data_IF_598922900166
#
_entry.id   IF_598922900166
#
_cell.length_a   1.000
_cell.length_b   1.000
_cell.length_c   1.000
_cell.angle_alpha   90.00
_cell.angle_beta   90.00
_cell.angle_gamma   90.00
#
_symmetry.space_group_name_H-M   'P 1'
#
loop_
_entity.id
_entity.type
_entity.pdbx_description
1 polymer ?
#
# COMPACT_ATOMS: atom_id res chain seq x y z
N UNK A 1 25.61 -30.43 23.92
CA UNK A 1 25.35 -29.02 24.05
C UNK A 1 23.83 -28.02 24.40
N UNK A 2 23.93 -27.62 25.42
CA UNK A 2 22.11 -27.05 25.55
C UNK A 2 22.48 -26.25 25.14
N UNK A 3 21.19 -26.30 24.17
CA UNK A 3 19.97 -25.25 22.71
C UNK A 3 19.82 -24.15 23.93
N UNK A 4 20.83 -23.33 23.63
CA UNK A 4 19.65 -21.85 24.30
C UNK A 4 18.82 -21.71 23.35
N UNK A 5 17.74 -21.06 24.14
CA UNK A 5 16.29 -21.03 23.36
C UNK A 5 16.54 -19.47 23.53
N UNK A 6 15.88 -18.53 21.54
CA UNK A 6 16.13 -17.65 21.05
C UNK A 6 15.29 -16.77 22.12
N UNK A 7 15.96 -15.74 22.92
CA UNK A 7 15.34 -14.68 23.50
C UNK A 7 14.71 -13.57 22.49
N UNK A 8 13.24 -13.14 22.09
CA UNK A 8 13.73 -11.92 21.78
C UNK A 8 12.57 -11.08 22.36
N UNK A 9 13.18 -9.64 22.52
CA UNK A 9 11.71 -8.68 23.41
C UNK A 9 11.14 -8.31 21.89
N UNK A 10 9.92 -8.33 21.85
CA UNK A 10 9.04 -8.25 20.77
C UNK A 10 8.21 -6.94 21.34
N UNK A 11 8.45 -5.51 20.47
CA UNK A 11 7.86 -4.76 20.59
C UNK A 11 6.75 -4.11 20.05
N UNK A 12 6.58 -5.53 18.90
CA UNK A 12 5.77 -5.70 17.89
C UNK A 12 4.43 -5.29 18.33
N UNK A 13 4.02 -5.76 19.34
CA UNK A 13 2.31 -5.65 19.63
C UNK A 13 2.42 -4.46 20.63
N UNK A 14 3.35 -3.73 20.77
CA UNK A 14 2.80 -2.43 22.00
C UNK A 14 2.65 -1.28 20.72
N UNK A 15 1.29 -1.14 20.99
CA UNK A 15 1.03 0.44 20.43
C UNK A 15 1.26 1.46 21.20
N UNK A 16 1.39 3.08 20.33
CA UNK A 16 1.91 3.90 20.46
C UNK A 16 0.87 4.24 21.94
N UNK A 17 -0.06 3.83 22.00
CA UNK A 17 -1.15 4.82 22.71
C UNK A 17 -0.91 4.23 24.39
N UNK A 18 0.22 2.88 24.41
CA UNK A 18 0.37 2.31 25.71
C UNK A 18 1.78 3.03 26.17
N UNK A 19 2.31 3.57 25.49
CA UNK A 19 3.50 4.46 25.79
C UNK A 19 3.15 5.65 26.92
N UNK A 20 3.88 5.23 28.11
CA UNK A 20 3.70 6.91 29.27
C UNK A 20 5.18 7.55 28.81
N UNK A 21 5.06 9.03 28.59
CA UNK A 21 5.97 9.76 28.74
C UNK A 21 6.56 10.42 30.13
N UNK A 22 7.85 9.78 30.34
CA UNK A 22 8.49 10.18 31.56
C UNK A 22 8.82 11.12 31.38
N UNK A 23 8.51 11.90 32.70
CA UNK A 23 8.40 13.21 33.04
C UNK A 23 9.19 13.40 34.88
N UNK A 24 9.59 14.11 35.10
CA UNK A 24 10.38 14.24 36.55
C UNK A 24 9.03 13.91 37.56
N UNK A 25 8.01 14.06 37.66
CA UNK A 25 7.21 13.52 38.43
C UNK A 25 6.57 11.94 38.62
N UNK A 26 7.13 11.20 37.35
CA UNK A 26 7.27 10.18 37.46
C UNK A 26 8.53 9.65 38.29
N UNK A 27 9.90 10.04 38.72
CA UNK A 27 10.78 9.74 38.89
C UNK A 27 10.61 8.78 40.67
N UNK A 28 9.99 9.25 41.45
CA UNK A 28 9.79 8.67 42.82
C UNK A 28 8.37 7.51 42.52
N UNK A 29 7.70 6.94 41.51
CA UNK A 29 6.42 6.31 41.27
C UNK A 29 6.99 4.94 41.18
N UNK A 30 6.09 4.01 41.59
CA UNK A 30 6.96 2.21 41.19
C UNK A 30 6.28 2.01 39.80
N UNK A 31 6.61 1.99 39.15
CA UNK A 31 6.16 1.57 37.54
C UNK A 31 6.13 0.06 37.83
N UNK A 32 4.58 -0.19 37.52
CA UNK A 32 3.94 -2.14 37.48
C UNK A 32 4.30 -2.44 36.33
N UNK A 33 5.25 -3.13 36.05
CA UNK A 33 5.73 -3.38 34.88
C UNK A 33 5.18 -4.64 34.66
N UNK A 34 4.14 -5.22 33.26
CA UNK A 34 3.95 -6.54 33.20
C UNK A 34 4.69 -7.14 32.08
N UNK A 35 5.40 -7.95 32.51
CA UNK A 35 6.06 -8.84 31.60
C UNK A 35 5.08 -10.00 31.07
N UNK A 36 4.72 -9.98 29.98
CA UNK A 36 4.08 -10.53 29.55
C UNK A 36 4.81 -11.76 28.43
N UNK A 37 4.91 -13.05 28.67
CA UNK A 37 6.10 -14.17 27.92
C UNK A 37 4.45 -14.85 27.12
N UNK A 38 4.81 -15.21 26.08
CA UNK A 38 4.70 -16.21 25.15
C UNK A 38 5.63 -16.70 24.33
N UNK A 39 5.34 -17.84 24.00
CA UNK A 39 6.19 -19.07 23.02
C UNK A 39 5.28 -18.99 21.48
N UNK A 40 6.42 -18.18 20.96
CA UNK A 40 5.85 -17.98 19.41
C UNK A 40 6.22 -19.14 18.51
N UNK A 41 5.75 -19.37 17.69
CA UNK A 41 6.36 -20.05 16.25
C UNK A 41 7.26 -19.65 15.97
N UNK A 42 7.89 -20.06 15.03
CA UNK A 42 9.08 -20.22 14.15
C UNK A 42 8.49 -18.61 13.08
N UNK A 43 7.29 -19.44 12.42
CA UNK A 43 6.41 -18.65 11.08
C UNK A 43 5.89 -17.89 12.00
N UNK A 44 5.36 -17.18 13.17
CA UNK A 44 5.03 -16.17 13.35
C UNK A 44 5.93 -15.04 13.93
N UNK A 45 6.91 -15.33 13.76
CA UNK A 45 8.23 -14.28 14.63
C UNK A 45 8.89 -14.24 13.09
N UNK A 46 8.89 -15.02 12.08
CA UNK A 46 9.31 -14.48 10.48
C UNK A 46 8.49 -14.09 9.89
N UNK A 47 7.34 -13.65 10.08
CA UNK A 47 6.25 -13.12 10.01
C UNK A 47 6.30 -11.48 10.26
N UNK A 48 6.57 -11.55 11.66
CA UNK A 48 6.58 -10.58 12.21
C UNK A 48 7.82 -9.49 12.15
N UNK A 49 9.10 -10.09 12.02
CA UNK A 49 10.53 -9.67 11.40
C UNK A 49 10.34 -9.31 9.94
N UNK A 50 9.56 -9.85 8.78
CA UNK A 50 9.70 -9.24 7.91
C UNK A 50 8.64 -8.29 7.76
N UNK A 51 7.50 -8.03 8.26
CA UNK A 51 6.49 -6.78 8.65
C UNK A 51 7.45 -5.43 9.48
N UNK A 52 8.24 -5.78 10.18
CA UNK A 52 8.56 -4.82 11.10
C UNK A 52 10.07 -3.96 9.75
N UNK A 53 10.97 -5.71 9.40
CA UNK A 53 11.51 -4.58 7.92
C UNK A 53 11.02 -4.00 7.24
N UNK A 54 9.99 -4.37 6.39
CA UNK A 54 9.43 -3.70 5.65
C UNK A 54 8.75 -2.47 6.02
N UNK A 55 7.79 -2.24 7.23
CA UNK A 55 7.75 -0.95 7.63
C UNK A 55 8.79 0.03 7.68
N UNK A 56 10.25 -0.39 8.24
CA UNK A 56 11.11 0.36 8.56
C UNK A 56 11.84 0.61 7.00
N UNK A 57 12.20 -0.10 5.67
CA UNK A 57 12.05 0.41 5.23
C UNK A 57 11.29 1.27 3.83
N UNK A 58 10.07 1.29 3.99
CA UNK A 58 9.06 1.70 3.76
C UNK A 58 9.30 3.30 3.95
N UNK A 59 9.07 3.46 5.61
CA UNK A 59 9.48 4.33 6.00
C UNK A 59 11.08 5.26 5.71
N UNK A 60 12.06 4.64 5.38
CA UNK A 60 13.30 5.22 4.84
C UNK A 60 13.09 5.58 3.78
N UNK A 61 12.15 4.80 2.68
CA UNK A 61 11.99 5.66 1.52
C UNK A 61 10.69 6.32 0.96
N UNK A 62 10.14 7.27 2.58
CA UNK A 62 9.18 8.06 2.61
C UNK A 62 8.11 7.67 1.38
N UNK A 63 7.68 6.01 1.56
CA UNK A 63 6.92 5.89 0.37
C UNK A 63 5.21 6.31 1.08
N UNK A 64 5.53 5.93 2.47
CA UNK A 64 3.95 6.00 2.85
C UNK A 64 4.45 6.30 4.52
N UNK A 65 3.38 7.38 5.07
CA UNK A 65 3.78 7.52 6.73
C UNK A 65 3.48 6.25 7.43
N UNK A 66 4.71 5.54 7.54
CA UNK A 66 5.35 4.57 8.60
C UNK A 66 4.36 4.26 9.32
N UNK A 67 4.54 5.26 10.60
CA UNK A 67 4.27 5.43 11.71
C UNK A 67 2.93 5.02 11.93
N UNK A 68 1.77 6.13 11.25
CA UNK A 68 0.42 6.34 11.15
C UNK A 68 -0.03 4.68 9.98
N UNK A 69 0.66 4.52 8.95
CA UNK A 69 -0.16 3.18 8.72
C UNK A 69 0.26 1.86 8.99
N UNK A 70 1.72 1.65 9.95
CA UNK A 70 1.28 0.60 11.01
C UNK A 70 0.53 0.82 11.74
N UNK A 71 0.40 1.54 12.66
CA UNK A 71 -0.38 1.78 13.86
C UNK A 71 -1.81 1.26 13.62
N UNK A 72 -2.15 1.66 12.19
CA UNK A 72 -3.85 1.52 11.21
C UNK A 72 -3.81 0.17 11.28
N UNK A 73 -3.23 -0.39 10.67
CA UNK A 73 -2.14 -1.91 10.24
C UNK A 73 -2.99 -2.68 11.40
N UNK A 74 -2.13 -2.34 12.61
CA UNK A 74 -2.20 -2.71 14.19
C UNK A 74 -3.51 -2.92 14.72
N UNK A 75 -4.48 -1.88 14.82
CA UNK A 75 -5.76 -1.65 15.19
C UNK A 75 -6.42 -2.28 14.37
N UNK A 76 -6.47 -2.60 13.07
CA UNK A 76 -7.55 -3.15 12.60
C UNK A 76 -7.16 -4.79 12.95
N UNK A 77 -5.79 -5.04 12.85
CA UNK A 77 -5.99 -6.74 13.28
C UNK A 77 -6.48 -6.86 14.79
N UNK A 78 -6.62 -5.83 15.38
CA UNK A 78 -6.89 -6.40 16.92
C UNK A 78 -8.56 -6.11 17.30
N UNK A 79 -8.32 -4.77 16.53
CA UNK A 79 -10.17 -4.72 17.03
C UNK A 79 -11.23 -4.90 15.90
N UNK A 80 -10.77 -5.48 14.98
CA UNK A 80 -11.76 -5.43 13.81
C UNK A 80 -12.07 -7.14 13.78
N UNK A 81 -13.49 -7.59 13.59
CA UNK A 81 -13.67 -8.78 13.46
C UNK A 81 -13.11 -9.53 12.46
N UNK A 82 -12.06 -11.08 12.86
CA UNK A 82 -11.41 -11.60 11.95
C UNK A 82 -11.99 -11.94 10.66
N UNK A 83 -13.72 -12.12 10.47
CA UNK A 83 -14.22 -13.14 9.77
C UNK A 83 -14.33 -11.89 8.64
N UNK A 84 -14.48 -10.74 8.83
CA UNK A 84 -14.80 -9.44 8.29
C UNK A 84 -13.55 -9.04 7.66
N UNK A 85 -12.09 -9.22 7.96
CA UNK A 85 -11.21 -8.58 7.76
C UNK A 85 -10.65 -9.77 6.68
N UNK A 86 -11.24 -11.07 7.04
CA UNK A 86 -10.50 -11.88 6.11
C UNK A 86 -11.15 -11.78 4.62
N UNK A 87 -12.78 -11.53 4.77
CA UNK A 87 -13.60 -11.24 3.46
C UNK A 87 -12.81 -9.78 2.72
N UNK A 88 -12.82 -8.42 3.51
CA UNK A 88 -12.14 -7.43 3.01
C UNK A 88 -10.32 -7.82 2.27
N UNK A 89 -9.74 -8.46 3.12
CA UNK A 89 -8.48 -9.04 2.62
C UNK A 89 -8.67 -9.60 0.91
N UNK A 90 -9.42 -10.91 0.79
CA UNK A 90 -9.76 -11.77 -0.36
C UNK A 90 -10.58 -10.75 -1.40
N UNK A 91 -11.36 -9.88 -0.88
CA UNK A 91 -12.03 -9.00 -1.79
C UNK A 91 -10.97 -7.95 -2.40
N UNK A 92 -9.74 -7.67 -1.62
CA UNK A 92 -8.92 -6.83 -1.72
C UNK A 92 -8.12 -7.10 -2.88
N UNK A 93 -7.35 -8.58 -2.54
CA UNK A 93 -6.27 -9.61 -3.14
C UNK A 93 -7.30 -9.94 -4.86
N UNK A 94 -8.87 -10.24 -5.01
CA UNK A 94 -9.11 -10.29 -6.11
C UNK A 94 -8.96 -9.11 -6.64
N UNK A 95 -9.59 -7.76 -6.44
CA UNK A 95 -9.61 -6.62 -7.14
C UNK A 95 -8.09 -6.24 -7.73
N UNK A 96 -6.82 -6.54 -6.91
CA UNK A 96 -5.61 -6.29 -7.33
C UNK A 96 -5.29 -7.39 -8.56
N UNK A 97 -5.62 -8.75 -8.43
CA UNK A 97 -5.33 -9.82 -9.67
C UNK A 97 -6.82 -8.79 -10.75
N UNK A 98 -7.85 -8.68 -10.34
CA UNK A 98 -8.18 -8.45 -11.39
C UNK A 98 -7.61 -7.04 -12.55
N UNK A 99 -7.59 -5.93 -11.59
CA UNK A 99 -6.86 -5.19 -12.20
C UNK A 99 -5.55 -5.07 -13.14
N UNK A 100 -4.38 -6.28 -12.61
CA UNK A 100 -3.43 -6.53 -13.04
C UNK A 100 -3.80 -7.11 -14.44
N UNK A 101 -5.13 -8.30 -14.59
CA UNK A 101 -5.41 -9.09 -15.57
C UNK A 101 -5.86 -7.54 -16.81
N UNK A 102 -6.92 -7.07 -16.18
CA UNK A 102 -6.96 -6.25 -17.17
C UNK A 102 -5.89 -5.28 -17.84
N UNK A 103 -5.07 -4.61 -16.98
CA UNK A 103 -4.04 -3.37 -17.15
C UNK A 103 -2.89 -4.30 -18.37
N UNK A 104 -2.36 -5.80 -18.13
CA UNK A 104 -2.12 -6.48 -18.82
C UNK A 104 -3.15 -6.53 -20.43
N UNK A 105 -4.39 -7.09 -20.34
CA UNK A 105 -5.06 -6.92 -21.48
C UNK A 105 -5.05 -5.97 -22.37
N UNK A 106 -5.14 -5.20 -21.83
CA UNK A 106 -5.11 -3.61 -22.34
C UNK A 106 -3.77 -3.19 -23.14
N UNK A 107 -2.84 -3.59 -22.42
CA UNK A 107 -1.20 -3.11 -23.04
C UNK A 107 -0.94 -3.95 -24.19
N UNK A 108 -1.75 -5.49 -23.80
CA UNK A 108 -1.66 -6.29 -25.60
C UNK A 108 -2.43 -5.63 -26.30
N UNK A 109 -3.88 -5.55 -26.30
CA UNK A 109 -4.60 -4.83 -27.47
C UNK A 109 -3.85 -3.71 -27.72
N UNK A 110 -3.61 -2.97 -27.08
CA UNK A 110 -2.97 -1.26 -27.90
C UNK A 110 -1.97 -1.97 -28.19
N UNK A 111 -0.79 -3.15 -27.97
CA UNK A 111 0.28 -3.08 -28.66
C UNK A 111 -0.08 -4.06 -30.56
N UNK A 112 -1.14 -4.84 -30.15
CA UNK A 112 -1.48 -5.32 -31.06
C UNK A 112 -2.16 -4.83 -32.40
N UNK A 113 -3.04 -3.06 -31.82
CA UNK A 113 -3.73 -2.95 -32.67
C UNK A 113 -3.58 -2.27 -34.03
N UNK A 114 -3.51 -2.52 -35.06
CA UNK A 114 -2.98 -1.73 -36.42
C UNK A 114 -4.46 -0.98 -36.89
N UNK A 115 -5.59 -1.54 -36.70
CA UNK A 115 -6.53 -0.52 -37.43
C UNK A 115 -7.86 -0.37 -36.23
N UNK A 116 -7.85 1.14 -36.16
CA UNK A 116 -8.85 1.76 -35.40
C UNK A 116 -10.45 1.45 -35.22
N UNK A 117 -10.70 1.16 -36.83
CA UNK A 117 -12.31 0.66 -36.80
C UNK A 117 -12.67 0.31 -35.68
N UNK A 118 -14.04 1.12 -34.83
CA UNK A 118 -14.83 1.12 -33.72
C UNK A 118 -14.36 1.52 -32.28
N UNK A 119 -13.00 2.35 -32.24
CA UNK A 119 -12.84 3.33 -31.34
C UNK A 119 -13.14 4.76 -31.57
N UNK A 120 -13.53 5.27 -30.39
CA UNK A 120 -14.09 6.53 -30.38
C UNK A 120 -12.81 7.42 -29.53
N UNK A 121 -11.75 8.40 -30.74
CA UNK A 121 -10.73 9.06 -30.13
C UNK A 121 -11.61 9.81 -29.08
N UNK A 122 -12.66 10.63 -29.47
CA UNK A 122 -13.31 11.46 -28.98
C UNK A 122 -13.55 11.13 -27.29
N UNK A 123 -13.94 9.98 -27.02
CA UNK A 123 -14.31 9.15 -25.85
C UNK A 123 -12.58 9.45 -25.07
N UNK A 124 -11.83 8.90 -25.89
CA UNK A 124 -10.44 8.71 -25.31
C UNK A 124 -9.76 9.89 -24.61
N UNK A 125 -9.87 10.86 -25.71
CA UNK A 125 -9.40 12.13 -25.00
C UNK A 125 -10.29 12.52 -23.65
N UNK A 126 -11.58 12.70 -23.43
CA UNK A 126 -12.53 13.17 -22.48
C UNK A 126 -11.88 12.12 -21.12
N UNK A 127 -11.99 11.02 -21.37
CA UNK A 127 -11.18 9.79 -20.30
C UNK A 127 -9.86 10.45 -19.92
N UNK A 128 -8.79 10.58 -20.74
CA UNK A 128 -7.62 11.16 -20.49
C UNK A 128 -7.45 12.52 -19.82
N UNK A 129 -8.47 13.64 -20.00
CA UNK A 129 -8.48 14.93 -19.37
C UNK A 129 -9.14 14.82 -17.82
N UNK A 130 -10.16 13.51 -17.80
CA UNK A 130 -10.44 13.63 -16.58
C UNK A 130 -9.20 12.46 -15.61
N UNK A 131 -8.88 12.34 -16.37
CA UNK A 131 -7.51 11.40 -15.51
C UNK A 131 -6.31 12.40 -15.00
N UNK A 132 -5.98 13.20 -16.19
CA UNK A 132 -5.12 14.37 -16.02
C UNK A 132 -5.28 15.71 -14.72
N UNK A 133 -6.65 15.50 -14.59
CA UNK A 133 -7.68 16.16 -13.99
C UNK A 133 -7.04 15.51 -12.19
N UNK A 134 -7.97 14.58 -12.44
CA UNK A 134 -7.22 13.61 -10.97
C UNK A 134 -5.76 13.52 -10.78
N UNK A 135 -5.02 13.65 -11.29
CA UNK A 135 -3.70 13.45 -11.15
C UNK A 135 -2.72 14.93 -10.82
N UNK A 136 -3.63 15.79 -11.46
CA UNK A 136 -3.18 17.02 -10.87
C UNK A 136 -3.61 17.14 -9.36
N UNK A 137 -4.96 17.16 -9.23
CA UNK A 137 -5.59 17.11 -7.68
C UNK A 137 -4.83 16.54 -6.91
N UNK A 138 -4.44 15.44 -7.26
CA UNK A 138 -3.77 14.15 -6.01
C UNK A 138 -2.33 15.11 -6.08
N UNK A 139 -1.77 15.38 -6.81
CA UNK A 139 -0.42 15.95 -6.86
C UNK A 139 -0.31 17.19 -6.43
N UNK A 140 -1.37 18.51 -6.02
CA UNK A 140 -1.34 19.16 -5.43
C UNK A 140 -1.71 19.14 -3.77
N UNK A 141 -2.43 17.80 -3.38
CA UNK A 141 -2.48 17.37 -2.49
C UNK A 141 -1.57 17.14 -1.46
N UNK A 142 -0.65 17.83 -0.78
CA UNK A 142 0.30 17.81 -0.11
C UNK A 142 0.68 16.30 1.04
N UNK A 143 -0.72 15.87 1.31
CA UNK A 143 -0.36 14.77 2.29
C UNK A 143 -0.88 13.40 1.69
N UNK A 144 -0.07 13.45 -0.10
CA UNK A 144 -0.19 12.39 -0.37
C UNK A 144 0.71 11.35 -0.18
N UNK A 145 0.27 10.00 -0.38
CA UNK A 145 1.48 8.92 0.04
C UNK A 145 2.39 8.98 -1.40
N UNK A 146 3.41 8.47 -1.21
CA UNK A 146 4.07 9.16 -2.34
C UNK A 146 4.01 7.67 -3.25
N UNK A 147 3.68 6.40 -2.84
CA UNK A 147 2.78 5.38 -3.64
C UNK A 147 1.78 5.90 -4.79
N UNK A 148 1.03 6.32 -3.94
CA UNK A 148 -0.38 6.47 -4.55
C UNK A 148 0.26 7.81 -5.60
N UNK A 149 0.97 8.65 -5.42
CA UNK A 149 1.84 9.45 -6.52
C UNK A 149 2.58 8.65 -7.87
N UNK A 150 3.13 7.65 -7.48
CA UNK A 150 4.02 6.94 -8.43
C UNK A 150 2.81 6.27 -9.38
N UNK A 151 1.82 5.36 -8.30
CA UNK A 151 0.66 4.81 -9.40
C UNK A 151 0.13 5.44 -10.53
N UNK A 152 -0.25 6.77 -9.92
CA UNK A 152 -1.44 7.91 -10.61
C UNK A 152 -0.37 8.27 -12.04
N UNK A 153 1.08 8.69 -12.02
CA UNK A 153 2.29 8.96 -12.89
C UNK A 153 2.30 7.78 -13.67
N UNK A 154 2.41 6.22 -13.47
CA UNK A 154 2.41 5.57 -14.09
C UNK A 154 1.32 5.24 -14.94
N UNK A 155 0.19 5.25 -14.43
CA UNK A 155 -1.76 5.64 -14.95
C UNK A 155 -1.61 6.70 -16.13
N UNK A 156 -1.25 7.89 -16.11
CA UNK A 156 -0.75 8.65 -16.46
C UNK A 156 0.02 8.80 -17.71
N UNK A 157 1.00 8.62 -17.78
CA UNK A 157 1.99 8.03 -19.09
C UNK A 157 1.58 7.20 -19.66
N UNK A 158 0.92 5.80 -19.18
CA UNK A 158 -0.18 5.05 -19.77
C UNK A 158 -0.91 5.52 -20.97
N UNK A 159 -2.01 6.42 -20.60
CA UNK A 159 -2.82 7.01 -21.11
C UNK A 159 -2.64 8.31 -22.59
N UNK A 160 -1.24 8.75 -21.98
CA UNK A 160 -0.61 9.77 -22.70
C UNK A 160 0.04 8.46 -24.06
N UNK A 161 0.52 7.74 -23.76
CA UNK A 161 0.93 6.42 -24.47
C UNK A 161 -0.04 6.42 -25.71
N UNK A 162 -1.09 5.87 -24.97
CA UNK A 162 -2.32 5.21 -25.70
C UNK A 162 -3.30 6.50 -26.64
N UNK A 163 -3.16 7.73 -26.24
CA UNK A 163 -3.39 8.80 -26.60
C UNK A 163 -3.04 8.91 -28.41
N UNK A 164 -1.38 9.01 -27.69
CA UNK A 164 -0.86 9.45 -28.89
C UNK A 164 -0.77 8.39 -30.32
N UNK A 165 -0.66 6.76 -30.03
CA UNK A 165 -1.45 6.02 -30.78
C UNK A 165 -2.46 5.81 -31.47
N UNK A 166 -3.61 6.55 -30.58
CA UNK A 166 -4.75 6.71 -31.22
C UNK A 166 -5.09 7.77 -32.29
N UNK A 167 -4.57 9.06 -32.08
CA UNK A 167 -4.01 10.83 -32.92
C UNK A 167 -3.71 9.70 -34.11
N UNK A 168 -2.05 9.21 -33.84
CA UNK A 168 -1.36 8.68 -35.31
C UNK A 168 -2.33 7.81 -36.21
N UNK A 169 -3.27 6.66 -35.77
CA UNK A 169 -4.02 5.82 -36.74
C UNK A 169 -4.71 6.52 -36.94
N UNK A 170 -5.71 7.38 -36.44
CA UNK A 170 -6.64 8.05 -37.48
C UNK A 170 -6.25 8.88 -38.16
N UNK A 171 -5.08 9.70 -38.40
CA UNK A 171 -4.34 10.94 -39.44
C UNK A 171 -3.91 9.83 -40.57
N UNK A 172 -3.92 8.73 -40.29
CA UNK A 172 -3.37 7.82 -41.64
C UNK A 172 -4.30 6.73 -42.31
N UNK A 173 -5.78 6.41 -41.67
CA UNK A 173 -7.11 5.65 -42.37
C UNK A 173 -7.77 7.01 -42.58
#
# INVERSE_FOLDING_TARGET
>A
SIYQPFLYMSDFWLLEKDYLALNESLANRRLNLTLSYSIASLMAWSMQAQMTEQWHTQGEWQMTDTQRDSFMMKRLLIDTNPYLLAFSGMFLALHTVFSMLAFKNDIQFWRQNQSMKGLSARSMIVSFVCQLITSLYLLDSRETSRLILFEILLDTTLASWKLKKAVKVELKG
#
